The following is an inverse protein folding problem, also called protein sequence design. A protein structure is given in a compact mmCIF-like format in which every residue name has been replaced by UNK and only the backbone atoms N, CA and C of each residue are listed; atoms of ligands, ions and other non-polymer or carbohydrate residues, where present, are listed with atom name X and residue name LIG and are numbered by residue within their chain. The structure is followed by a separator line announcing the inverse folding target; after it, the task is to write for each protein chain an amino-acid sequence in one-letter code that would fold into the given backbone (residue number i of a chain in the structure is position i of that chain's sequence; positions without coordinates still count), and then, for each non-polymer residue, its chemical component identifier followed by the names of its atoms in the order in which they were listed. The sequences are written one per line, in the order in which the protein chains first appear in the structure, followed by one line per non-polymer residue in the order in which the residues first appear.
data_IF_434112115207
#
_entry.id   IF_434112115207
#
_cell.length_a   1.000
_cell.length_b   1.000
_cell.length_c   1.000
_cell.angle_alpha   90.00
_cell.angle_beta   90.00
_cell.angle_gamma   90.00
#
_symmetry.space_group_name_H-M   'P 1'
#
loop_
_entity.id
_entity.type
_entity.pdbx_description
1 polymer ?
#
# COMPACT_ATOMS: atom_id res chain seq x y z
N UNK A 1 9.91 -29.88 -6.57
CA UNK A 1 9.96 -28.35 -7.36
C UNK A 1 10.62 -27.94 -6.51
N UNK A 2 12.04 -27.42 -7.15
CA UNK A 2 12.77 -26.38 -6.11
C UNK A 2 11.79 -25.16 -5.62
N UNK A 3 12.40 -24.95 -4.27
CA UNK A 3 11.57 -23.72 -3.75
C UNK A 3 12.03 -22.62 -4.37
N UNK A 4 13.05 -22.32 -5.30
CA UNK A 4 13.88 -21.65 -6.02
C UNK A 4 12.41 -21.50 -7.65
N UNK A 5 12.17 -22.75 -7.88
CA UNK A 5 11.18 -23.01 -9.16
C UNK A 5 9.92 -21.96 -8.33
N UNK A 6 9.62 -22.34 -7.20
CA UNK A 6 8.37 -21.72 -6.78
C UNK A 6 8.26 -20.51 -6.76
N UNK A 7 9.38 -19.85 -6.53
CA UNK A 7 9.60 -18.40 -6.52
C UNK A 7 9.84 -17.58 -7.59
N UNK A 8 10.69 -18.22 -8.37
CA UNK A 8 10.48 -17.76 -9.77
C UNK A 8 8.83 -18.04 -10.62
N UNK A 9 8.10 -18.99 -10.49
CA UNK A 9 6.91 -18.69 -11.11
C UNK A 9 6.07 -18.15 -10.56
N UNK A 10 5.92 -17.99 -9.37
CA UNK A 10 5.22 -16.64 -8.31
C UNK A 10 5.71 -15.42 -8.54
N UNK A 11 7.04 -14.75 -9.10
CA UNK A 11 7.28 -13.71 -9.22
C UNK A 11 6.66 -13.48 -11.70
N UNK A 12 6.86 -14.67 -11.73
CA UNK A 12 6.14 -14.07 -13.32
C UNK A 12 4.41 -14.25 -13.43
N UNK A 13 3.74 -14.64 -12.36
CA UNK A 13 2.74 -14.62 -11.89
C UNK A 13 2.08 -13.29 -11.34
N UNK A 14 2.84 -12.77 -10.67
CA UNK A 14 2.73 -11.64 -9.82
C UNK A 14 2.91 -10.45 -11.36
N UNK A 15 3.48 -10.65 -11.91
CA UNK A 15 4.15 -9.72 -13.21
C UNK A 15 2.60 -9.73 -14.37
N UNK A 16 2.15 -10.86 -14.51
CA UNK A 16 0.95 -10.92 -15.30
C UNK A 16 -0.02 -10.50 -14.57
N UNK A 17 -0.49 -10.47 -12.80
CA UNK A 17 -1.52 -10.26 -12.79
C UNK A 17 -1.18 -8.74 -12.50
N UNK A 18 -0.52 -7.90 -12.01
CA UNK A 18 -0.25 -6.78 -12.18
C UNK A 18 -0.41 -5.93 -13.42
N UNK A 19 0.14 -6.51 -14.22
CA UNK A 19 -0.15 -5.70 -15.67
C UNK A 19 -1.95 -5.84 -16.09
N UNK A 20 -2.76 -6.95 -16.06
CA UNK A 20 -3.86 -7.38 -15.88
C UNK A 20 -4.94 -6.13 -14.94
N UNK A 21 -4.24 -5.71 -13.71
CA UNK A 21 -4.70 -5.25 -12.89
C UNK A 21 -4.67 -3.68 -13.37
N UNK A 22 -3.53 -3.29 -13.95
CA UNK A 22 -3.05 -2.26 -14.58
C UNK A 22 -4.05 -1.79 -15.91
N UNK A 23 -4.13 -2.78 -16.44
CA UNK A 23 -5.23 -2.68 -17.93
C UNK A 23 -6.45 -2.62 -17.05
N UNK A 24 -7.19 -3.40 -16.33
CA UNK A 24 -8.41 -3.27 -15.67
C UNK A 24 -8.63 -1.33 -15.54
N UNK A 25 -7.61 -1.02 -14.09
CA UNK A 25 -7.89 0.25 -14.11
C UNK A 25 -7.74 1.48 -15.17
N UNK A 26 -6.83 1.00 -16.18
CA UNK A 26 -7.06 2.21 -17.36
C UNK A 26 -8.20 1.99 -18.58
N UNK A 27 -8.68 0.59 -18.91
CA UNK A 27 -10.10 0.64 -19.92
C UNK A 27 -11.57 1.09 -19.43
N UNK A 28 -11.16 1.02 -17.78
CA UNK A 28 -12.53 1.56 -17.20
C UNK A 28 -12.21 3.22 -16.76
N UNK A 29 -11.22 3.54 -17.04
CA UNK A 29 -10.85 5.25 -16.76
C UNK A 29 -11.32 5.86 -15.33
N UNK A 30 -10.63 4.86 -14.50
CA UNK A 30 -10.75 4.92 -13.24
C UNK A 30 -9.58 5.73 -12.53
N UNK A 31 -8.59 5.54 -13.53
CA UNK A 31 -7.55 6.42 -13.63
C UNK A 31 -7.08 7.28 -12.57
N UNK A 32 -8.25 8.44 -12.64
CA UNK A 32 -8.58 9.39 -11.80
C UNK A 32 -9.00 9.36 -10.44
N UNK A 33 -9.65 8.58 -10.15
CA UNK A 33 -10.09 8.57 -8.28
C UNK A 33 -9.17 7.55 -7.75
N UNK A 34 -8.59 6.81 -8.59
CA UNK A 34 -7.39 5.75 -8.23
C UNK A 34 -5.56 5.96 -8.41
N UNK A 35 -5.53 6.67 -8.87
CA UNK A 35 -4.27 7.31 -9.49
C UNK A 35 -3.31 6.65 -8.70
N UNK A 36 -3.18 6.76 -6.94
CA UNK A 36 -1.93 6.54 -6.15
C UNK A 36 -2.17 5.08 -6.54
N UNK A 37 -2.93 4.40 -6.40
CA UNK A 37 -2.87 2.37 -6.67
C UNK A 37 -2.38 2.38 -8.22
N UNK A 38 -2.82 3.33 -9.47
CA UNK A 38 -1.98 2.69 -10.55
C UNK A 38 -0.94 3.06 -10.69
N UNK A 39 -0.41 4.32 -9.99
CA UNK A 39 1.17 4.57 -9.63
C UNK A 39 1.90 3.61 -8.74
N UNK A 40 1.16 2.98 -7.74
CA UNK A 40 1.53 1.44 -6.92
C UNK A 40 2.15 0.38 -7.73
N UNK A 41 1.26 0.44 -8.83
CA UNK A 41 1.31 -0.91 -9.39
C UNK A 41 2.27 -0.52 -10.50
N UNK A 42 2.47 0.55 -11.40
CA UNK A 42 3.36 1.06 -12.20
C UNK A 42 4.82 1.28 -11.79
N UNK A 43 4.85 1.75 -10.68
CA UNK A 43 6.67 1.31 -9.94
C UNK A 43 6.07 0.12 -9.58
N UNK A 44 5.91 -0.51 -9.19
CA UNK A 44 6.12 -2.38 -8.83
C UNK A 44 6.28 -3.03 -10.13
N UNK A 45 6.01 -2.60 -11.10
CA UNK A 45 6.45 -3.47 -12.49
C UNK A 45 7.36 -2.51 -12.93
N UNK A 46 7.55 -1.46 -12.88
CA UNK A 46 8.67 -1.12 -13.21
C UNK A 46 10.25 -1.49 -13.13
N UNK A 47 9.62 -1.44 -11.30
CA UNK A 47 10.70 -2.19 -10.18
C UNK A 47 11.31 -3.36 -10.25
N UNK A 48 10.44 -3.87 -11.16
CA UNK A 48 10.64 -5.56 -10.73
C UNK A 48 11.01 -5.94 -12.16
N UNK A 49 10.81 -5.32 -13.68
CA UNK A 49 11.54 -5.39 -14.98
C UNK A 49 13.18 -5.17 -14.62
N UNK A 50 12.91 -3.63 -13.86
CA UNK A 50 14.29 -3.13 -13.83
C UNK A 50 15.46 -4.07 -12.49
N UNK A 51 15.04 -4.71 -11.86
CA UNK A 51 15.74 -5.57 -11.08
C UNK A 51 16.14 -6.73 -11.68
N UNK A 52 15.21 -7.55 -12.73
CA UNK A 52 15.55 -8.32 -13.89
C UNK A 52 16.49 -8.30 -14.77
N UNK A 53 16.52 -7.21 -15.14
CA UNK A 53 17.34 -6.46 -16.22
C UNK A 53 18.80 -6.62 -15.46
N UNK A 54 19.07 -5.40 -14.60
CA UNK A 54 19.85 -5.91 -14.20
C UNK A 54 20.84 -7.23 -13.30
N UNK A 55 19.78 -8.08 -13.19
CA UNK A 55 20.36 -9.81 -12.57
C UNK A 55 20.80 -10.08 -13.64
N UNK A 56 20.21 -10.04 -15.32
CA UNK A 56 21.02 -10.36 -16.52
C UNK A 56 21.79 -9.45 -16.88
N UNK A 57 22.13 -9.09 -16.78
CA UNK A 57 23.42 -7.97 -17.46
C UNK A 57 24.32 -8.49 -16.39
N UNK A 58 24.00 -8.55 -14.99
CA UNK A 58 25.20 -8.82 -13.80
C UNK A 58 25.97 -10.46 -14.27
N UNK A 59 24.90 -11.00 -15.15
CA UNK A 59 25.48 -12.66 -15.29
C UNK A 59 26.55 -12.48 -16.72
N UNK A 60 26.23 -11.52 -17.64
CA UNK A 60 26.49 -11.11 -18.56
C UNK A 60 28.40 -10.39 -18.93
N UNK A 61 28.58 -9.82 -17.92
CA UNK A 61 29.67 -9.16 -17.22
C UNK A 61 30.12 -8.17 -16.91
N UNK A 62 28.91 -7.80 -16.14
CA UNK A 62 29.03 -6.43 -15.30
C UNK A 62 29.98 -6.87 -14.13
N UNK A 63 30.70 -6.09 -13.31
CA UNK A 63 31.16 -5.93 -12.17
C UNK A 63 30.69 -6.45 -10.69
N UNK A 64 30.55 -7.62 -10.48
CA UNK A 64 29.90 -7.81 -9.50
C UNK A 64 29.27 -6.72 -8.14
N UNK A 65 30.64 -6.11 -8.00
CA UNK A 65 30.25 -4.96 -6.76
C UNK A 65 29.31 -3.87 -7.32
N UNK A 66 29.57 -3.30 -8.29
CA UNK A 66 28.19 -2.73 -9.26
C UNK A 66 27.07 -2.74 -9.57
N UNK A 67 27.23 -4.38 -9.95
CA UNK A 67 25.88 -4.63 -10.18
C UNK A 67 24.83 -4.92 -8.83
N UNK A 68 25.28 -5.46 -7.48
CA UNK A 68 25.17 -5.39 -6.09
C UNK A 68 24.78 -4.33 -5.77
N UNK A 69 25.76 -2.91 -6.31
CA UNK A 69 25.15 -1.61 -5.47
C UNK A 69 23.82 -1.13 -6.24
N UNK A 70 23.96 -1.07 -7.70
CA UNK A 70 22.56 -1.09 -8.50
C UNK A 70 21.43 -1.55 -8.03
N UNK A 71 21.89 -2.63 -7.79
CA UNK A 71 20.70 -3.82 -7.78
C UNK A 71 19.94 -3.40 -5.96
N UNK A 72 20.81 -3.26 -5.07
CA UNK A 72 20.29 -2.56 -3.44
C UNK A 72 19.86 -1.14 -3.71
N UNK A 73 20.55 -0.28 -4.48
CA UNK A 73 19.29 0.81 -4.36
C UNK A 73 18.23 1.44 -5.29
N UNK A 74 17.78 0.25 -6.20
CA UNK A 74 17.34 0.42 -7.25
C UNK A 74 15.93 -0.48 -6.09
N UNK A 75 16.27 -1.74 -5.23
CA UNK A 75 15.21 -2.32 -4.22
C UNK A 75 15.14 -1.71 -3.56
N UNK A 76 15.51 -0.91 -2.58
CA UNK A 76 14.73 0.01 -1.60
C UNK A 76 15.10 1.37 -2.18
N UNK A 77 15.03 1.71 -3.29
CA UNK A 77 14.35 3.05 -3.72
C UNK A 77 13.31 2.88 -4.26
N UNK A 78 12.71 1.63 -4.69
CA UNK A 78 11.46 1.48 -5.53
C UNK A 78 10.41 1.24 -3.75
N UNK A 79 11.52 0.46 -2.94
CA UNK A 79 10.62 0.09 -1.94
C UNK A 79 10.40 1.54 -0.93
N UNK A 80 11.01 2.14 -0.87
CA UNK A 80 10.63 3.45 0.02
C UNK A 80 9.41 4.70 -0.94
N UNK A 81 9.66 4.52 -2.42
CA UNK A 81 8.33 4.51 -3.54
C UNK A 81 6.78 3.93 -3.11
N UNK A 82 7.18 2.73 -3.09
CA UNK A 82 5.84 1.67 -2.80
C UNK A 82 5.26 2.39 -0.82
N UNK A 83 6.14 2.55 0.09
CA UNK A 83 5.31 2.79 0.96
C UNK A 83 4.61 4.57 1.04
N UNK A 84 5.68 5.04 0.35
CA UNK A 84 5.09 6.95 0.14
C UNK A 84 3.65 6.33 -0.66
N UNK A 85 3.64 5.66 -2.03
CA UNK A 85 2.07 5.04 -2.15
C UNK A 85 0.55 4.73 -1.95
N UNK A 86 1.44 3.62 -0.82
CA UNK A 86 0.86 3.15 0.05
C UNK A 86 -0.36 4.06 0.69
N UNK A 87 0.63 4.78 1.57
CA UNK A 87 0.00 5.90 2.19
C UNK A 87 -0.81 6.95 1.16
N UNK A 88 -0.74 7.65 0.22
CA UNK A 88 -0.88 8.33 -0.88
C UNK A 88 -2.55 7.19 -1.02
N UNK A 89 -2.49 5.90 -1.03
CA UNK A 89 -3.42 5.17 -1.61
C UNK A 89 -4.62 5.05 -0.36
N UNK A 90 -4.42 4.76 1.08
CA UNK A 90 -4.93 4.80 1.99
C UNK A 90 -5.71 6.37 2.25
N UNK A 91 -4.55 7.67 1.72
CA UNK A 91 -5.77 8.53 2.31
C UNK A 91 -6.58 8.88 0.74
N UNK A 92 -6.24 8.28 -0.46
CA UNK A 92 -7.19 8.22 -1.90
C UNK A 92 -8.37 7.63 -0.92
N UNK A 93 -8.70 6.12 -0.26
CA UNK A 93 -9.76 5.44 0.00
C UNK A 93 -10.50 6.56 1.01
N UNK A 94 -9.88 6.98 2.23
CA UNK A 94 -10.50 7.70 3.24
C UNK A 94 -11.26 9.14 2.60
N UNK A 95 -10.49 9.78 1.30
CA UNK A 95 -10.96 10.78 0.75
C UNK A 95 -12.71 9.90 -0.03
N UNK A 96 -12.21 9.01 -0.46
CA UNK A 96 -13.52 8.43 -1.49
C UNK A 96 -14.55 7.81 -0.31
N UNK A 97 -14.45 7.74 0.50
CA UNK A 97 -15.35 6.78 1.65
C UNK A 97 -16.03 7.89 2.22
N UNK A 98 -15.01 8.86 2.82
CA UNK A 98 -15.95 9.76 3.37
C UNK A 98 -16.29 11.35 2.38
N UNK A 99 -16.65 10.83 1.21
CA UNK A 99 -17.07 12.09 -0.28
C UNK A 99 -18.48 12.84 0.43
N UNK A 100 -19.53 12.15 1.50
CA UNK A 100 -20.31 12.65 1.78
C UNK A 100 -20.55 13.57 2.33
N UNK A 101 -19.58 13.38 3.71
CA UNK A 101 -19.26 14.06 4.83
C UNK A 101 -17.95 15.04 4.95
N UNK A 102 -18.54 16.11 3.56
CA UNK A 102 -17.22 17.03 3.31
C UNK A 102 -16.80 17.86 4.87
N UNK A 103 -17.01 18.14 6.05
CA UNK A 103 -16.74 18.51 6.81
C UNK A 103 -15.68 17.55 7.36
N UNK A 104 -16.14 16.73 8.31
CA UNK A 104 -15.37 15.31 8.67
C UNK A 104 -14.22 14.88 7.93
N UNK A 105 -14.55 15.04 6.27
CA UNK A 105 -13.90 14.60 5.27
C UNK A 105 -12.14 15.61 5.74
N UNK A 106 -12.54 17.22 5.60
CA UNK A 106 -11.30 18.20 6.04
C UNK A 106 -10.48 17.45 7.18
N UNK A 107 -11.53 17.67 8.13
CA UNK A 107 -11.00 17.25 9.54
C UNK A 107 -10.06 15.90 9.85
N UNK A 108 -10.45 14.98 8.87
CA UNK A 108 -10.30 13.41 9.31
C UNK A 108 -8.82 13.41 7.80
N UNK A 109 -8.88 14.23 7.35
CA UNK A 109 -7.66 14.74 5.92
C UNK A 109 -6.07 15.31 7.03
N UNK A 110 -6.41 16.03 7.95
CA UNK A 110 -5.64 17.00 8.32
C UNK A 110 -4.97 16.14 9.72
N UNK A 111 -5.75 15.41 10.32
CA UNK A 111 -5.54 14.23 11.14
C UNK A 111 -4.73 13.18 10.89
N UNK A 112 -4.85 12.43 9.26
CA UNK A 112 -3.91 11.55 8.67
C UNK A 112 -2.82 12.08 8.13
N UNK A 113 -2.93 13.41 7.37
CA UNK A 113 -1.77 14.66 7.34
C UNK A 113 -0.86 14.52 8.39
N UNK A 114 -1.48 14.91 9.77
CA UNK A 114 -0.09 14.85 11.07
C UNK A 114 0.33 13.51 10.91
N UNK A 115 -0.97 12.33 11.21
CA UNK A 115 0.17 11.12 11.34
C UNK A 115 0.66 10.48 10.30
N UNK A 116 0.66 11.32 8.97
CA UNK A 116 1.98 10.57 7.73
C UNK A 116 3.10 11.50 8.78
N UNK A 117 3.37 13.07 8.79
CA UNK A 117 4.39 13.29 8.51
C UNK A 117 4.74 12.93 9.87
N UNK A 118 4.05 12.76 11.27
CA UNK A 118 4.76 12.28 12.43
C UNK A 118 5.05 10.79 12.09
N UNK A 119 4.28 10.23 10.91
CA UNK A 119 5.41 8.66 11.02
C UNK A 119 6.69 8.98 9.92
N UNK A 120 6.84 9.79 9.24
CA UNK A 120 8.19 10.23 8.32
C UNK A 120 8.68 10.72 9.22
N UNK A 121 8.68 11.38 10.43
CA UNK A 121 9.63 12.54 11.29
C UNK A 121 10.35 11.00 11.98
N UNK A 122 9.17 10.73 12.74
CA UNK A 122 10.15 9.44 13.66
C UNK A 122 10.85 8.32 12.60
N UNK A 123 10.79 8.16 11.47
CA UNK A 123 10.90 7.00 10.79
C UNK A 123 12.39 7.85 10.50
N UNK A 124 12.91 8.96 10.32
CA UNK A 124 13.98 9.71 9.62
C UNK A 124 14.84 10.13 11.18
N UNK A 125 14.24 10.52 12.08
CA UNK A 125 14.90 10.79 13.70
C UNK A 125 14.79 9.34 14.68
N UNK A 126 14.67 8.32 14.08
CA UNK A 126 15.44 6.90 14.64
C UNK A 126 16.59 6.46 13.87
N UNK A 127 16.96 6.83 12.79
CA UNK A 127 17.42 6.26 11.82
C UNK A 127 18.98 7.39 12.58
N UNK A 128 18.50 8.61 13.28
CA UNK A 128 20.03 9.77 13.58
C UNK A 128 20.49 8.75 14.94
N UNK A 129 20.63 7.60 14.62
CA UNK A 129 21.68 6.74 15.69
C UNK A 129 23.45 7.27 15.54
N UNK A 130 24.41 7.84 16.73
CA UNK A 130 25.24 8.72 16.45
C UNK A 130 25.86 6.89 15.41
N UNK A 131 26.84 7.21 14.91
CA UNK A 131 27.88 5.91 14.37
C UNK A 131 27.21 4.62 13.46
N UNK A 132 25.76 4.40 12.96
CA UNK A 132 25.53 4.08 11.77
C UNK A 132 26.42 4.62 10.67
N UNK A 133 26.60 3.37 9.70
CA UNK A 133 27.10 3.59 8.30
C UNK A 133 25.86 3.99 7.28
N UNK A 134 25.61 4.98 6.13
CA UNK A 134 25.03 5.41 5.50
C UNK A 134 23.25 4.55 4.95
N UNK A 135 24.33 3.49 4.63
CA UNK A 135 23.05 1.71 4.09
C UNK A 135 22.57 1.51 5.37
N UNK A 136 23.06 1.55 6.93
CA UNK A 136 22.05 1.14 7.52
C UNK A 136 21.04 1.83 8.23
N UNK A 137 21.37 2.84 7.91
CA UNK A 137 20.20 4.03 8.22
C UNK A 137 19.34 4.13 7.31
N UNK A 138 19.74 4.07 6.40
CA UNK A 138 18.40 3.93 5.29
C UNK A 138 17.62 2.49 5.00
N UNK A 139 18.30 1.57 5.48
CA UNK A 139 17.49 0.30 5.63
C UNK A 139 16.55 0.40 6.77
N UNK A 140 16.85 1.32 7.74
CA UNK A 140 16.55 1.21 9.26
C UNK A 140 15.36 2.12 9.14
N UNK A 141 15.77 3.23 8.33
CA UNK A 141 14.52 4.25 8.21
C UNK A 141 13.21 3.86 7.18
N UNK A 142 13.60 3.09 5.93
CA UNK A 142 12.67 2.57 5.28
C UNK A 142 11.37 1.40 5.96
N UNK A 143 12.47 0.16 6.93
CA UNK A 143 11.53 -0.64 7.67
C UNK A 143 10.99 0.15 8.89
N UNK A 144 10.92 1.11 8.98
CA UNK A 144 10.28 1.81 9.98
C UNK A 144 9.13 2.47 9.30
N UNK A 145 9.28 3.48 8.47
CA UNK A 145 8.42 3.47 7.64
C UNK A 145 7.33 2.81 7.03
N UNK A 146 7.50 1.43 6.69
CA UNK A 146 6.84 0.47 6.23
C UNK A 146 6.17 -0.10 7.64
N UNK A 147 6.63 -0.19 8.67
CA UNK A 147 5.82 -0.90 10.04
C UNK A 147 4.78 0.43 10.06
N UNK A 148 5.49 1.96 10.47
CA UNK A 148 4.42 2.64 10.50
C UNK A 148 2.83 3.13 9.48
N UNK A 149 3.50 2.76 8.12
CA UNK A 149 2.72 2.74 6.55
C UNK A 149 1.70 1.33 7.05
N UNK A 150 2.01 0.10 7.50
CA UNK A 150 1.13 -1.14 7.62
C UNK A 150 0.00 -0.88 9.12
N UNK A 151 0.42 0.03 10.21
CA UNK A 151 -0.55 0.35 10.80
C UNK A 151 -1.37 1.25 10.28
N UNK A 152 -0.70 1.82 9.90
CA UNK A 152 -1.82 3.21 9.07
C UNK A 152 -3.09 2.62 8.95
N UNK A 153 -2.53 1.45 7.89
CA UNK A 153 -3.52 0.85 6.24
C UNK A 153 -4.19 -0.05 7.35
N UNK A 154 -4.01 -0.73 8.33
CA UNK A 154 -5.15 -1.19 9.52
C UNK A 154 -5.98 -0.34 10.15
N UNK A 155 -5.48 0.64 10.56
CA UNK A 155 -6.59 1.13 10.87
C UNK A 155 -7.91 2.05 10.18
N UNK A 156 -6.87 2.42 9.13
CA UNK A 156 -8.14 2.87 7.94
C UNK A 156 -8.65 1.37 7.49
N UNK A 157 -8.60 0.11 6.89
CA UNK A 157 -9.38 -0.62 6.76
C UNK A 157 -10.47 -0.96 7.72
N UNK A 158 -10.02 -1.08 9.04
CA UNK A 158 -11.24 -1.13 10.38
C UNK A 158 -11.95 0.22 10.09
N UNK A 159 -11.35 1.04 9.89
CA UNK A 159 -12.37 2.77 9.66
C UNK A 159 -13.34 2.36 8.69
N UNK A 160 -12.99 1.53 7.41
CA UNK A 160 -13.65 1.37 6.07
C UNK A 160 -14.89 0.43 6.29
N UNK A 161 -14.41 -0.90 7.31
CA UNK A 161 -15.25 -2.02 7.89
C UNK A 161 -16.51 -1.33 8.38
N UNK A 162 -15.62 -0.28 9.69
CA UNK A 162 -16.92 0.34 10.36
C UNK A 162 -18.25 1.43 9.44
N UNK A 163 -17.37 2.13 8.90
CA UNK A 163 -17.97 3.04 7.93
C UNK A 163 -18.87 3.01 6.69
N UNK A 164 -18.89 1.49 6.32
CA UNK A 164 -19.07 0.45 5.24
C UNK A 164 -21.13 1.27 4.75
N UNK A 165 -21.58 0.57 6.02
CA UNK A 165 -22.94 0.23 6.27
C UNK A 165 -23.51 2.15 6.78
N UNK A 166 -22.95 3.04 7.40
CA UNK A 166 -23.37 4.34 7.65
C UNK A 166 -23.27 5.45 6.40
N UNK A 167 -21.92 4.65 5.40
CA UNK A 167 -21.93 5.57 4.49
C UNK A 167 -22.56 5.16 3.22
N UNK A 168 -23.21 4.42 3.29
CA UNK A 168 -24.47 3.48 2.09
C UNK A 168 -23.03 2.69 0.92
N UNK A 169 -21.92 2.64 1.76
CA UNK A 169 -21.27 1.79 0.39
C UNK A 169 -21.73 -0.18 0.73
N UNK A 170 -21.09 -0.70 -0.16
CA UNK A 170 -21.47 -1.87 -0.29
C UNK A 170 -20.17 -2.76 -0.04
N UNK A 171 -19.93 -4.25 -0.01
CA UNK A 171 -18.82 -4.81 0.52
C UNK A 171 -18.67 -5.44 -1.19
N UNK A 172 -19.29 -5.07 -2.03
CA UNK A 172 -19.02 -5.44 -3.50
C UNK A 172 -18.21 -3.53 -4.42
N UNK A 173 -18.25 -2.95 -3.23
CA UNK A 173 -17.16 -1.73 -3.71
C UNK A 173 -15.42 -1.98 -4.27
N UNK A 174 -15.05 -1.15 -4.98
CA UNK A 174 -13.86 -1.00 -5.55
C UNK A 174 -12.91 -0.47 -3.75
N UNK A 175 -13.36 0.59 -3.15
CA UNK A 175 -13.22 1.06 -2.46
C UNK A 175 -12.83 0.34 -1.10
N UNK A 176 -14.02 -0.64 -0.62
CA UNK A 176 -13.91 -2.01 -0.19
C UNK A 176 -12.49 -2.90 -0.40
N UNK A 177 -12.65 -3.41 -1.64
CA UNK A 177 -11.49 -4.27 -2.19
C UNK A 177 -10.20 -3.56 -2.02
N UNK A 178 -9.89 -2.63 -2.50
CA UNK A 178 -8.56 -1.60 -2.18
C UNK A 178 -8.30 -1.78 -0.97
N UNK A 179 -9.17 -1.25 -0.13
CA UNK A 179 -8.56 -1.53 1.37
C UNK A 179 -8.48 -2.92 2.08
N UNK A 180 -9.66 -3.72 1.90
CA UNK A 180 -8.59 -5.19 1.71
C UNK A 180 -7.58 -5.72 1.42
N UNK A 181 -7.05 -5.59 0.35
CA UNK A 181 -6.03 -5.91 -0.49
C UNK A 181 -4.61 -5.36 0.12
N UNK A 182 -5.06 -4.01 0.59
CA UNK A 182 -3.89 -3.12 1.16
C UNK A 182 -3.72 -3.90 2.93
N UNK A 183 -4.84 -3.98 3.23
CA UNK A 183 -4.85 -4.50 4.98
C UNK A 183 -4.24 -5.62 5.33
N UNK A 184 -4.53 -6.75 3.88
CA UNK A 184 -3.96 -8.04 3.99
C UNK A 184 -2.32 -7.54 3.50
N UNK A 185 -2.08 -7.18 2.43
CA UNK A 185 -0.50 -6.29 2.56
C UNK A 185 0.23 -6.03 4.24
N UNK A 186 -0.40 -5.65 4.83
CA UNK A 186 0.09 -4.56 6.10
C UNK A 186 -0.06 -5.83 6.93
N UNK A 187 -0.84 -6.46 7.03
CA UNK A 187 -0.96 -7.84 8.03
C UNK A 187 0.10 -8.64 7.63
N UNK A 188 0.31 -9.38 6.72
CA UNK A 188 1.49 -9.77 6.09
C UNK A 188 2.82 -8.57 6.45
N UNK A 189 3.06 -7.89 6.12
CA UNK A 189 4.42 -6.86 6.55
C UNK A 189 4.12 -6.81 8.23
N UNK A 190 3.34 -6.90 8.96
CA UNK A 190 3.61 -6.66 10.61
C UNK A 190 4.08 -8.52 11.01
N UNK A 191 3.36 -9.47 10.34
CA UNK A 191 3.45 -10.56 10.87
C UNK A 191 5.54 -11.22 10.39
N UNK A 192 5.58 -10.35 9.24
CA UNK A 192 6.67 -10.54 8.64
C UNK A 192 8.07 -9.95 9.29
N UNK A 193 7.84 -8.52 10.38
CA UNK A 193 8.59 -8.17 10.51
C UNK A 193 8.62 -8.54 12.23
N UNK A 194 7.62 -9.46 12.91
CA UNK A 194 7.89 -9.86 13.89
C UNK A 194 8.22 -11.38 13.72
N UNK A 195 8.63 -11.93 12.74
CA UNK A 195 8.83 -13.35 12.69
C UNK A 195 10.49 -13.08 11.85
N UNK A 196 10.79 -12.20 11.58
CA UNK A 196 12.56 -11.47 11.38
C UNK A 196 13.10 -11.27 12.94
N UNK A 197 12.15 -10.93 13.41
CA UNK A 197 12.74 -10.35 14.76
C UNK A 197 13.11 -11.60 15.36
N UNK A 198 12.05 -12.57 15.19
CA UNK A 198 12.79 -14.04 16.43
C UNK A 198 13.60 -15.00 15.47
N UNK A 199 13.52 -15.21 14.06
CA UNK A 199 14.24 -16.29 13.53
C UNK A 199 14.81 -15.80 12.05
N UNK A 200 15.88 -15.06 12.17
CA UNK A 200 16.52 -14.25 11.30
C UNK A 200 17.05 -15.39 10.00
N UNK A 201 16.40 -16.62 10.14
CA UNK A 201 17.29 -18.02 9.17
C UNK A 201 15.93 -18.30 8.42
N UNK A 202 14.86 -17.59 8.38
CA UNK A 202 13.44 -18.03 7.84
C UNK A 202 13.47 -17.42 6.48
N UNK A 203 14.30 -16.62 5.85
CA UNK A 203 14.26 -15.30 5.11
C UNK A 203 13.26 -16.25 3.59
N UNK A 204 14.23 -16.93 3.01
CA UNK A 204 13.02 -17.71 1.80
C UNK A 204 11.71 -18.10 2.11
N UNK A 205 11.43 -19.02 2.83
CA UNK A 205 10.10 -18.96 3.22
C UNK A 205 8.92 -17.82 3.60
N UNK A 206 9.70 -17.20 4.14
CA UNK A 206 9.38 -15.54 4.32
C UNK A 206 9.11 -14.58 2.93
N UNK A 207 9.75 -14.68 2.43
CA UNK A 207 9.97 -14.41 0.67
C UNK A 207 8.81 -15.11 0.06
N UNK A 208 8.95 -16.13 0.01
CA UNK A 208 7.54 -16.88 -0.64
C UNK A 208 6.23 -16.56 -0.28
N UNK A 209 5.99 -16.69 0.99
CA UNK A 209 4.62 -16.63 1.35
C UNK A 209 4.64 -14.92 1.23
N UNK A 210 5.08 -14.15 1.23
CA UNK A 210 5.15 -12.13 0.49
C UNK A 210 4.13 -12.69 -0.38
N UNK A 211 5.41 -13.18 -1.55
CA UNK A 211 5.11 -13.87 -2.79
C UNK A 211 3.19 -14.07 -3.26
N UNK A 212 3.09 -15.00 -2.61
CA UNK A 212 1.69 -15.54 -2.67
C UNK A 212 0.66 -14.85 -2.60
N UNK A 213 0.82 -14.10 -0.97
CA UNK A 213 0.21 -12.75 -0.67
C UNK A 213 0.09 -11.53 -1.36
N UNK A 214 1.03 -10.93 -1.86
CA UNK A 214 0.88 -10.23 -3.09
C UNK A 214 0.02 -10.23 -4.13
N UNK A 215 0.93 -12.03 -4.90
CA UNK A 215 -0.24 -12.33 -5.81
C UNK A 215 -1.88 -12.34 -5.60
N UNK A 216 -1.82 -12.60 -4.59
CA UNK A 216 -3.97 -12.78 -4.01
C UNK A 216 -3.91 -11.49 -3.95
N UNK A 217 -3.42 -10.73 -3.37
CA UNK A 217 -4.08 -9.51 -3.03
C UNK A 217 -4.40 -8.82 -4.72
N UNK A 218 -3.71 -8.72 -5.81
CA UNK A 218 -3.69 -8.28 -6.47
C UNK A 218 -4.34 -8.88 -7.32
N UNK A 219 -4.83 -10.45 -7.57
CA UNK A 219 -6.17 -10.91 -7.81
C UNK A 219 -7.15 -10.24 -7.27
N UNK A 220 -7.44 -9.86 -6.04
CA UNK A 220 -8.85 -9.60 -5.22
C UNK A 220 -8.74 -8.13 -5.94
N UNK A 221 -8.00 -7.04 -6.01
CA UNK A 221 -7.70 -5.90 -6.85
C UNK A 221 -8.33 -6.02 -8.33
N UNK A 222 -7.93 -7.12 -9.33
CA UNK A 222 -8.51 -7.16 -10.53
C UNK A 222 -9.77 -7.96 -10.37
N UNK A 223 -10.31 -8.23 -9.67
CA UNK A 223 -11.55 -8.89 -9.32
C UNK A 223 -12.41 -7.96 -9.32
N UNK A 224 -12.62 -7.18 -8.18
CA UNK A 224 -13.18 -5.81 -7.83
C UNK A 224 -13.17 -4.51 -9.11
N UNK A 225 -11.81 -4.52 -9.99
CA UNK A 225 -11.79 -3.40 -11.34
C UNK A 225 -12.55 -3.96 -11.70
N UNK A 226 -12.29 -5.49 -12.46
CA UNK A 226 -13.65 -6.06 -13.40
C UNK A 226 -14.83 -6.39 -13.29
N UNK A 227 -15.49 -5.55 -12.12
CA UNK A 227 -16.71 -5.91 -11.61
C UNK A 227 -17.22 -4.48 -11.93
N UNK A 228 -18.80 -4.67 -12.48
CA UNK A 228 -19.29 -2.90 -12.57
C UNK A 228 -19.29 -2.50 -10.95
N UNK A 229 -19.34 -1.84 -10.64
CA UNK A 229 -19.38 -0.39 -9.07
C UNK A 229 -20.92 -0.88 -8.81
N UNK A 230 -21.50 -0.96 -7.76
CA UNK A 230 -23.07 -1.21 -7.34
C UNK A 230 -23.09 0.23 -7.26
N UNK A 231 -24.39 0.96 -7.66
CA UNK A 231 -24.82 2.13 -7.31
C UNK A 231 -24.83 2.54 -5.61
N UNK A 232 -23.86 3.26 -4.90
CA UNK A 232 -24.32 4.09 -3.79
C UNK A 232 -25.78 3.98 -2.85
N UNK A 233 -26.11 3.23 -2.12
CA UNK A 233 -26.91 3.51 -1.21
C UNK A 233 -27.15 5.14 -1.23
N UNK A 234 -28.87 5.40 -0.70
CA UNK A 234 -28.44 6.82 0.09
C UNK A 234 -28.04 6.08 1.46
N UNK A 235 -27.69 7.28 2.06
CA UNK A 235 -26.92 7.60 3.45
C UNK A 235 -28.16 7.15 4.70
N UNK A 236 -27.85 6.22 4.99
CA UNK A 236 -28.98 5.39 5.99
C UNK A 236 -28.47 6.58 7.91
N UNK A 237 -28.46 7.25 7.96
CA UNK A 237 -28.11 8.36 9.05
C UNK A 237 -28.98 9.36 9.34
N UNK A 238 -29.70 9.16 10.24
CA UNK A 238 -30.39 9.93 11.03
C UNK A 238 -30.64 11.49 10.63
N UNK A 239 -31.45 12.35 10.51
CA UNK A 239 -30.71 13.96 9.81
C UNK A 239 -30.65 14.29 11.93
N UNK A 240 -30.74 14.15 12.76
CA UNK A 240 -30.30 14.15 14.71
C UNK A 240 -29.00 13.64 14.38
N UNK A 241 -28.52 12.51 13.72
CA UNK A 241 -27.36 12.32 14.10
C UNK A 241 -26.08 13.50 14.63
N UNK A 242 -25.27 12.70 15.70
CA UNK A 242 -24.27 13.38 15.88
C UNK A 242 -23.14 13.60 15.05
N UNK A 243 -22.77 12.57 13.93
CA UNK A 243 -22.52 12.65 12.73
C UNK A 243 -22.65 13.85 11.59
N UNK A 244 -23.95 14.18 11.34
CA UNK A 244 -24.14 15.30 11.14
C UNK A 244 -23.90 16.65 11.69
N UNK A 245 -24.40 16.63 13.14
CA UNK A 245 -24.43 17.82 13.65
C UNK A 245 -22.68 17.82 13.88
N UNK A 246 -21.64 17.05 13.74
CA UNK A 246 -20.46 17.67 13.70
C UNK A 246 -19.55 17.99 12.35
N UNK A 247 -20.19 17.05 10.97
CA UNK A 247 -19.51 17.24 9.76
C UNK A 247 -20.53 18.96 9.77
N UNK A 248 -21.47 19.78 10.32
CA UNK A 248 -21.88 20.54 10.12
C UNK A 248 -20.93 22.03 10.79
N UNK A 249 -20.51 21.96 12.21
CA UNK A 249 -19.68 22.13 12.94
C UNK A 249 -18.46 22.99 12.27
N UNK A 250 -17.87 21.56 11.50
CA UNK A 250 -16.27 21.44 11.24
C UNK A 250 -16.87 22.02 9.50
N UNK A 251 -17.62 22.22 9.04
CA UNK A 251 -17.56 23.09 7.87
C UNK A 251 -17.90 24.43 8.18
N UNK A 252 -18.57 25.36 9.01
CA UNK A 252 -18.29 26.25 9.41
C UNK A 252 -16.83 27.02 10.35
N UNK A 253 -16.32 25.85 10.54
CA UNK A 253 -14.52 26.29 11.30
C UNK A 253 -13.96 26.27 10.07
N UNK A 254 -13.54 25.49 8.73
CA UNK A 254 -13.14 25.65 7.20
C UNK A 254 -13.62 26.31 6.23
N UNK A 255 -14.85 26.53 6.35
CA UNK A 255 -15.21 27.40 5.24
C UNK A 255 -15.89 28.89 5.38
#
# INVERSE_FOLDING_TARGET
MSLNSLLNFTRDIELIICVAALCFLVVRKQWRDYWALGSFLAVRLASSICLWSLLHEANKGLPRHTAYYAYFYVYWGAFAIESILAIAIVFSIFRLTMKPLKGLQILGMLMFCAAAVTSVAVALGSAFLPNMAAIRYLVAAISQLQRNESLLTLCMLLFVCVAIRPMGLSYRSRVFGVSLGLGLLAMNDLVQSALFASNPRMNMSLSLVNSIVFCAVLAIWAAYFARREPRRREIAISPTSALLRWNARSLAWFG
#
